data_IF_676218227432
#
_entry.id   IF_676218227432
#
_cell.length_a   1.000
_cell.length_b   1.000
_cell.length_c   1.000
_cell.angle_alpha   90.00
_cell.angle_beta   90.00
_cell.angle_gamma   90.00
#
_symmetry.space_group_name_H-M   'P 1'
#
loop_
_entity.id
_entity.type
_entity.pdbx_description
1 polymer ?
#
# COMPACT_ATOMS: atom_id res chain seq x y z
N UNK A 1 3.14 24.76 -37.51
CA UNK A 1 4.22 23.21 -37.41
C UNK A 1 4.61 22.73 -39.17
N UNK A 2 3.91 23.82 -39.68
CA UNK A 2 4.00 23.26 -41.39
C UNK A 2 5.31 22.58 -42.22
N UNK A 3 6.86 23.30 -41.45
CA UNK A 3 7.90 23.29 -41.74
C UNK A 3 8.71 22.40 -40.62
N UNK A 4 7.97 21.95 -40.18
CA UNK A 4 8.69 20.56 -39.28
C UNK A 4 8.95 19.48 -40.13
N UNK A 5 9.69 18.52 -40.01
CA UNK A 5 9.68 16.84 -40.63
C UNK A 5 8.32 16.65 -40.48
N UNK A 6 8.02 15.57 -41.63
CA UNK A 6 6.28 15.29 -41.58
C UNK A 6 6.04 14.13 -40.55
N UNK A 7 7.12 13.21 -40.49
CA UNK A 7 6.76 12.49 -38.99
C UNK A 7 6.54 13.05 -37.35
N UNK A 8 6.88 14.69 -37.41
CA UNK A 8 7.07 15.25 -36.10
C UNK A 8 5.06 16.37 -36.13
N UNK A 9 4.75 16.29 -37.36
CA UNK A 9 3.56 17.06 -37.70
C UNK A 9 2.13 16.19 -36.76
N UNK A 10 1.46 17.14 -36.27
CA UNK A 10 0.32 16.74 -36.02
C UNK A 10 -0.54 16.22 -36.93
N UNK A 11 -0.88 14.85 -37.32
CA UNK A 11 -2.23 14.32 -38.17
C UNK A 11 -3.06 14.97 -38.28
N UNK A 12 -3.47 15.33 -39.43
CA UNK A 12 -5.17 15.96 -40.10
C UNK A 12 -6.23 14.72 -39.18
N UNK A 13 -7.28 15.61 -38.37
CA UNK A 13 -8.05 14.50 -37.36
C UNK A 13 -7.59 14.08 -36.34
N UNK A 14 -6.29 14.41 -35.63
CA UNK A 14 -5.85 14.32 -34.16
C UNK A 14 -7.32 14.90 -33.44
N UNK A 15 -7.68 14.48 -32.57
CA UNK A 15 -8.62 14.33 -31.57
C UNK A 15 -7.78 15.03 -30.52
N UNK A 16 -8.31 16.20 -29.67
CA UNK A 16 -7.57 16.74 -28.61
C UNK A 16 -8.77 16.66 -27.26
N UNK A 17 -8.14 16.29 -26.60
CA UNK A 17 -9.05 15.97 -24.97
C UNK A 17 -8.51 16.86 -24.05
N UNK A 18 -9.34 17.59 -23.24
CA UNK A 18 -9.25 18.65 -22.16
C UNK A 18 -9.32 17.71 -20.90
N UNK A 19 -7.34 17.67 -20.58
CA UNK A 19 -8.06 17.12 -19.09
C UNK A 19 -7.57 17.92 -18.27
N UNK A 20 -7.58 17.83 -16.89
CA UNK A 20 -7.57 18.67 -15.50
C UNK A 20 -6.68 17.57 -14.60
N UNK A 21 -5.21 18.36 -14.43
CA UNK A 21 -4.28 18.36 -12.79
C UNK A 21 -4.89 17.99 -12.21
N UNK A 22 -4.06 17.28 -10.90
CA UNK A 22 -4.50 16.34 -9.86
C UNK A 22 -4.36 17.68 -8.46
N UNK A 23 -4.31 19.01 -8.91
CA UNK A 23 -3.88 19.98 -7.94
C UNK A 23 -5.14 20.75 -8.10
N UNK A 24 -6.24 20.40 -8.90
CA UNK A 24 -7.80 21.01 -9.26
C UNK A 24 -8.52 20.82 -8.45
N UNK A 25 -9.85 21.65 -8.20
CA UNK A 25 -11.18 21.13 -7.25
C UNK A 25 -11.44 19.57 -7.26
N UNK A 26 -11.81 18.78 -6.09
CA UNK A 26 -11.91 17.66 -6.47
C UNK A 26 -13.81 17.23 -7.58
N UNK A 27 -14.33 17.90 -7.51
CA UNK A 27 -15.58 18.23 -8.59
C UNK A 27 -14.77 17.44 -9.82
N UNK A 28 -13.88 18.40 -9.91
CA UNK A 28 -13.03 18.53 -11.39
C UNK A 28 -11.79 17.25 -11.77
N UNK A 29 -11.29 16.98 -10.60
CA UNK A 29 -10.48 15.49 -10.47
C UNK A 29 -11.31 14.04 -10.88
N UNK A 30 -12.69 14.24 -10.23
CA UNK A 30 -13.53 13.29 -10.48
C UNK A 30 -13.79 13.17 -12.02
N UNK A 31 -13.96 13.64 -12.75
CA UNK A 31 -14.39 13.31 -14.04
C UNK A 31 -13.39 13.94 -15.19
N UNK A 32 -12.23 14.44 -15.14
CA UNK A 32 -11.25 14.70 -15.97
C UNK A 32 -10.14 14.63 -15.56
N UNK A 33 -9.63 13.37 -14.71
CA UNK A 33 -8.39 13.36 -13.75
C UNK A 33 -7.54 12.89 -14.96
N UNK A 34 -6.36 13.24 -15.50
CA UNK A 34 -5.30 13.36 -16.26
C UNK A 34 -4.90 12.02 -15.56
N UNK A 35 -4.28 11.67 -14.53
CA UNK A 35 -3.46 10.62 -14.29
C UNK A 35 -4.34 9.28 -14.56
N UNK A 36 -5.59 9.10 -14.30
CA UNK A 36 -6.49 7.79 -14.77
C UNK A 36 -6.97 7.90 -16.84
N UNK A 37 -6.30 8.54 -17.17
CA UNK A 37 -6.52 8.88 -18.82
C UNK A 37 -5.50 7.91 -19.79
N UNK A 38 -6.03 7.06 -20.65
CA UNK A 38 -5.10 6.50 -21.22
C UNK A 38 -4.43 7.71 -22.21
N UNK A 39 -3.14 7.46 -22.35
CA UNK A 39 -2.24 8.25 -23.24
C UNK A 39 -2.19 9.49 -23.11
N UNK A 40 -2.78 10.52 -21.30
CA UNK A 40 -2.21 11.43 -21.15
C UNK A 40 -0.89 11.85 -20.29
N UNK A 41 -0.14 10.57 -20.13
CA UNK A 41 1.15 10.78 -19.93
C UNK A 41 1.82 11.15 -18.49
N UNK A 42 2.57 11.29 -18.06
CA UNK A 42 2.95 12.06 -16.99
C UNK A 42 3.26 13.38 -17.63
N UNK A 43 2.49 14.84 -16.76
CA UNK A 43 2.36 16.06 -17.24
C UNK A 43 3.32 16.21 -15.70
N UNK A 44 4.56 16.74 -16.27
CA UNK A 44 5.37 17.37 -15.24
C UNK A 44 4.98 19.08 -15.73
N UNK A 45 4.60 19.65 -14.65
CA UNK A 45 4.58 21.33 -15.01
C UNK A 45 6.20 21.23 -14.86
N UNK A 46 7.53 20.76 -15.27
CA UNK A 46 8.74 21.33 -15.38
C UNK A 46 9.10 20.49 -16.16
N UNK A 47 9.50 21.45 -17.50
CA UNK A 47 10.53 21.64 -18.31
C UNK A 47 10.35 21.15 -19.63
N UNK A 48 9.54 20.19 -20.32
CA UNK A 48 9.35 19.99 -21.78
C UNK A 48 8.47 20.75 -22.03
N UNK A 49 7.32 20.96 -21.64
CA UNK A 49 6.20 22.21 -22.75
C UNK A 49 6.44 23.73 -22.03
N UNK A 50 6.87 23.94 -21.16
CA UNK A 50 7.49 25.43 -20.56
C UNK A 50 8.33 25.94 -21.83
N UNK A 51 9.11 24.82 -22.84
CA UNK A 51 10.36 24.78 -23.05
C UNK A 51 9.98 25.46 -24.86
N UNK A 52 8.83 25.51 -25.19
CA UNK A 52 8.65 25.99 -26.52
C UNK A 52 8.23 27.41 -26.86
N UNK A 53 8.72 28.29 -25.03
CA UNK A 53 9.33 29.49 -25.42
C UNK A 53 9.97 29.99 -24.76
N UNK A 54 11.29 30.26 -25.49
CA UNK A 54 12.10 30.92 -25.44
C UNK A 54 13.25 30.64 -24.10
N UNK A 55 14.31 30.10 -24.03
CA UNK A 55 15.34 30.32 -23.04
C UNK A 55 16.23 28.89 -22.21
N UNK A 56 16.61 27.90 -23.24
CA UNK A 56 18.15 28.02 -22.69
C UNK A 56 19.08 26.75 -23.69
N UNK A 57 20.05 27.13 -24.07
CA UNK A 57 20.84 25.49 -24.48
C UNK A 57 21.40 24.84 -23.37
N UNK A 58 21.38 25.46 -22.20
CA UNK A 58 21.72 23.99 -20.94
C UNK A 58 20.88 22.97 -20.67
N UNK A 59 19.45 23.02 -21.23
CA UNK A 59 18.26 22.25 -21.31
C UNK A 59 18.45 21.29 -22.44
N UNK A 60 18.88 21.75 -23.68
CA UNK A 60 18.81 20.72 -24.85
C UNK A 60 20.33 20.04 -24.45
N UNK A 61 21.31 20.48 -24.02
CA UNK A 61 22.70 19.99 -23.45
C UNK A 61 22.15 19.19 -22.15
N UNK A 62 21.15 19.51 -21.39
CA UNK A 62 20.64 19.02 -20.35
C UNK A 62 19.82 17.39 -20.65
N UNK A 63 19.40 17.51 -22.03
CA UNK A 63 18.59 16.36 -22.06
C UNK A 63 18.81 14.99 -22.19
N UNK A 64 20.53 14.35 -22.50
CA UNK A 64 20.88 13.53 -22.34
C UNK A 64 20.75 12.52 -20.95
N UNK A 65 21.32 13.36 -20.16
CA UNK A 65 21.11 13.37 -18.69
C UNK A 65 19.47 13.08 -18.14
N UNK A 66 18.67 13.89 -18.29
CA UNK A 66 17.20 13.89 -18.39
C UNK A 66 16.88 12.44 -18.87
N UNK A 67 17.07 12.31 -20.30
CA UNK A 67 16.16 11.48 -20.73
C UNK A 67 16.83 9.71 -20.29
N UNK A 68 18.19 9.88 -20.31
CA UNK A 68 18.78 8.83 -19.16
C UNK A 68 18.12 8.20 -17.74
N UNK A 69 18.32 9.57 -17.14
CA UNK A 69 17.69 9.17 -15.59
C UNK A 69 15.92 8.56 -15.56
N UNK A 70 15.27 9.19 -17.02
CA UNK A 70 14.14 8.91 -17.14
C UNK A 70 13.37 7.53 -17.21
N UNK A 71 14.51 7.07 -18.69
CA UNK A 71 14.68 6.03 -19.26
C UNK A 71 14.81 4.72 -18.13
N UNK A 72 15.39 5.00 -17.53
CA UNK A 72 16.22 4.04 -16.67
C UNK A 72 15.05 4.00 -15.81
N UNK A 73 14.54 4.79 -14.77
CA UNK A 73 13.35 4.94 -14.07
C UNK A 73 12.00 4.59 -14.74
N UNK A 74 12.01 4.63 -15.67
CA UNK A 74 10.55 3.90 -16.67
C UNK A 74 11.25 2.35 -16.69
N UNK A 75 12.00 2.33 -17.12
CA UNK A 75 12.30 0.24 -17.36
C UNK A 75 12.50 0.10 -16.57
N UNK A 76 12.65 0.28 -14.91
CA UNK A 76 12.70 0.01 -13.49
C UNK A 76 10.95 0.00 -13.47
N UNK A 77 10.48 0.92 -13.33
CA UNK A 77 8.77 0.91 -12.89
C UNK A 77 7.80 0.25 -13.87
N UNK A 78 8.09 0.22 -15.17
CA UNK A 78 7.42 -0.79 -16.15
C UNK A 78 7.42 -2.26 -15.60
N UNK A 79 8.44 -2.75 -15.47
CA UNK A 79 8.89 -4.19 -15.38
C UNK A 79 7.95 -4.28 -13.58
N UNK A 80 7.91 -3.36 -12.20
CA UNK A 80 7.66 -3.14 -11.16
C UNK A 80 6.40 -3.43 -11.09
N UNK A 81 5.62 -2.37 -11.68
CA UNK A 81 4.47 -2.29 -11.69
C UNK A 81 2.92 -3.28 -12.24
N UNK A 82 3.37 -4.07 -13.03
CA UNK A 82 2.80 -5.04 -13.48
C UNK A 82 3.07 -5.96 -12.68
N UNK A 83 4.16 -6.29 -11.88
CA UNK A 83 3.70 -7.47 -10.50
C UNK A 83 3.11 -7.27 -9.21
N UNK A 84 3.34 -5.61 -9.18
CA UNK A 84 2.28 -5.29 -8.04
C UNK A 84 1.00 -5.75 -8.40
N UNK A 85 0.63 -5.19 -9.61
CA UNK A 85 -0.99 -5.15 -9.63
C UNK A 85 -1.77 -6.68 -9.59
N UNK A 86 -0.49 -7.50 -10.61
CA UNK A 86 -0.93 -8.83 -10.54
C UNK A 86 -1.07 -9.71 -9.10
N UNK A 87 -0.08 -9.15 -8.35
CA UNK A 87 -0.21 -9.54 -6.79
C UNK A 87 -1.91 -9.09 -6.06
N UNK A 88 -1.98 -7.94 -6.49
CA UNK A 88 -3.01 -7.01 -5.79
C UNK A 88 -4.18 -7.61 -6.12
N UNK A 89 -4.34 -7.82 -7.34
CA UNK A 89 -5.62 -8.70 -8.47
C UNK A 89 -5.64 -10.10 -7.68
N UNK A 90 -4.91 -11.08 -7.63
CA UNK A 90 -4.98 -12.29 -6.68
C UNK A 90 -5.92 -12.13 -5.63
N UNK A 91 -5.41 -11.23 -4.96
CA UNK A 91 -6.14 -10.90 -3.36
C UNK A 91 -8.11 -11.40 -3.74
N UNK A 92 -8.45 -10.95 -4.66
CA UNK A 92 -9.66 -10.60 -4.68
C UNK A 92 -10.09 -11.91 -5.86
N UNK A 93 -11.60 -12.80 -5.71
CA UNK A 93 -11.95 -13.69 -6.33
C UNK A 93 -12.06 -12.82 -8.25
N UNK A 94 -12.26 -13.50 -9.13
CA UNK A 94 -12.16 -13.35 -10.79
C UNK A 94 -13.52 -12.61 -10.89
N UNK A 95 -14.56 -13.51 -10.17
CA UNK A 95 -16.15 -12.59 -10.48
C UNK A 95 -15.96 -10.93 -9.62
N UNK A 96 -15.19 -10.40 -9.18
CA UNK A 96 -14.75 -9.36 -8.61
C UNK A 96 -14.11 -8.52 -9.14
N UNK A 97 -12.92 -9.17 -9.88
CA UNK A 97 -11.85 -8.38 -10.65
C UNK A 97 -12.58 -8.28 -12.06
N UNK A 98 -13.09 -9.00 -12.44
CA UNK A 98 -14.40 -8.77 -14.23
C UNK A 98 -15.38 -7.64 -13.57
N UNK A 99 -15.88 -7.78 -12.67
CA UNK A 99 -16.96 -6.77 -12.59
C UNK A 99 -16.32 -4.87 -12.62
N UNK A 100 -15.25 -5.01 -11.79
CA UNK A 100 -14.34 -3.89 -11.86
C UNK A 100 -13.72 -3.74 -13.07
N UNK A 101 -13.33 -4.37 -13.94
CA UNK A 101 -13.19 -4.65 -15.33
C UNK A 101 -14.19 -3.76 -16.05
N UNK A 102 -14.99 -4.34 -16.25
CA UNK A 102 -16.48 -3.62 -16.52
C UNK A 102 -16.73 -2.60 -15.89
N UNK A 103 -16.61 -2.03 -15.20
CA UNK A 103 -16.09 -0.69 -14.49
C UNK A 103 -15.46 0.15 -15.26
N UNK A 104 -14.48 -0.51 -14.84
CA UNK A 104 -13.53 0.90 -16.19
C UNK A 104 -13.58 0.94 -17.19
N UNK A 105 -13.85 0.01 -17.71
CA UNK A 105 -14.16 0.08 -19.68
C UNK A 105 -15.65 0.82 -19.76
N UNK A 106 -16.59 0.88 -18.88
CA UNK A 106 -17.63 1.64 -18.75
C UNK A 106 -17.31 3.29 -18.78
N UNK A 107 -16.45 3.35 -17.93
CA UNK A 107 -16.31 4.74 -17.79
C UNK A 107 -15.59 5.28 -18.72
N UNK A 108 -14.45 4.75 -19.14
CA UNK A 108 -13.36 4.49 -20.47
C UNK A 108 -14.02 4.96 -21.56
N UNK A 109 -15.27 4.68 -21.68
CA UNK A 109 -16.59 4.85 -22.92
C UNK A 109 -17.17 5.74 -22.68
N UNK A 110 -17.58 5.86 -21.41
CA UNK A 110 -18.41 7.40 -20.94
C UNK A 110 -17.32 7.54 -19.60
N UNK A 111 -17.59 8.86 -19.69
CA UNK A 111 -17.14 9.69 -18.79
C UNK A 111 -18.30 10.23 -17.61
N UNK A 112 -19.40 10.03 -17.87
CA UNK A 112 -20.41 9.72 -17.10
C UNK A 112 -21.41 9.15 -16.31
N UNK A 113 -20.46 7.59 -16.44
CA UNK A 113 -20.57 6.69 -15.44
C UNK A 113 -20.30 6.57 -14.43
N UNK A 114 -20.20 5.94 -13.39
CA UNK A 114 -19.69 5.62 -11.80
C UNK A 114 -18.29 5.56 -12.11
N UNK A 115 -17.42 6.46 -11.94
CA UNK A 115 -15.80 7.31 -11.47
C UNK A 115 -15.42 5.58 -10.85
N UNK A 116 -14.72 4.78 -11.42
CA UNK A 116 -14.31 3.50 -10.21
C UNK A 116 -12.82 3.78 -9.62
N UNK A 117 -12.06 5.05 -9.82
CA UNK A 117 -11.28 5.64 -9.24
C UNK A 117 -11.55 6.10 -7.39
N UNK A 118 -12.74 6.39 -7.29
CA UNK A 118 -13.36 7.17 -5.92
C UNK A 118 -14.08 6.17 -5.21
N UNK A 119 -14.11 5.63 -4.27
CA UNK A 119 -14.60 5.10 -3.25
C UNK A 119 -16.24 5.91 -3.17
N UNK A 120 -17.52 5.35 -2.99
CA UNK A 120 -18.58 6.06 -2.92
C UNK A 120 -18.83 6.68 -1.50
N UNK A 121 -18.85 7.70 -1.37
CA UNK A 121 -19.26 8.50 -0.20
C UNK A 121 -20.40 7.64 0.75
N UNK A 122 -19.72 7.35 1.62
CA UNK A 122 -20.19 6.69 2.67
C UNK A 122 -20.48 7.26 3.60
N UNK A 123 -21.87 7.83 3.57
CA UNK A 123 -22.28 9.38 4.30
C UNK A 123 -22.78 8.12 5.80
N UNK A 124 -21.88 7.93 6.55
CA UNK A 124 -21.85 7.48 7.50
C UNK A 124 -21.06 8.61 8.55
N UNK A 125 -22.08 9.07 9.06
CA UNK A 125 -22.45 10.17 9.80
C UNK A 125 -21.64 10.26 11.37
N UNK A 126 -21.16 10.88 11.94
CA UNK A 126 -20.47 11.15 12.90
C UNK A 126 -21.55 10.38 14.54
N UNK A 127 -22.35 10.69 14.23
CA UNK A 127 -23.76 9.97 14.61
C UNK A 127 -23.94 8.63 14.16
N UNK A 128 -23.80 7.65 13.72
CA UNK A 128 -24.12 6.33 12.79
C UNK A 128 -22.63 6.23 12.98
N UNK A 129 -21.33 6.22 13.45
CA UNK A 129 -20.25 5.45 13.48
C UNK A 129 -20.17 5.89 15.55
N UNK A 130 -21.25 6.91 16.43
CA UNK A 130 -21.84 6.89 17.44
C UNK A 130 -22.27 5.87 18.10
N UNK A 131 -23.45 5.23 16.91
CA UNK A 131 -24.15 4.02 17.52
C UNK A 131 -24.12 3.28 16.93
N UNK A 132 -22.90 3.02 16.25
CA UNK A 132 -22.22 1.59 15.58
C UNK A 132 -21.22 1.27 16.76
N UNK A 133 -20.74 2.18 17.50
CA UNK A 133 -19.81 1.85 18.74
C UNK A 133 -21.02 1.84 19.67
N UNK A 134 -21.56 2.01 19.81
CA UNK A 134 -23.00 1.95 21.52
C UNK A 134 -23.21 0.58 21.30
N UNK A 135 -23.48 -0.14 20.00
CA UNK A 135 -23.95 -1.31 19.83
C UNK A 135 -23.41 -1.96 20.17
N UNK A 136 -21.96 -2.33 19.46
CA UNK A 136 -20.23 -2.83 19.97
C UNK A 136 -20.44 -2.95 21.13
N UNK A 137 -20.78 -1.99 21.64
CA UNK A 137 -19.65 -1.77 23.43
C UNK A 137 -21.09 -2.67 24.35
N UNK A 138 -22.40 -2.24 23.77
CA UNK A 138 -23.61 -3.54 24.23
C UNK A 138 -23.56 -5.07 23.91
N UNK A 139 -23.04 -5.32 22.81
CA UNK A 139 -22.41 -6.21 21.97
C UNK A 139 -21.72 -7.54 23.25
N UNK A 140 -20.56 -6.65 23.31
CA UNK A 140 -19.22 -7.04 24.28
C UNK A 140 -19.20 -6.52 25.17
N UNK A 141 -20.71 -5.93 26.17
CA UNK A 141 -20.91 -6.38 27.87
C UNK A 141 -21.96 -7.68 27.70
N UNK A 142 -22.62 -7.96 26.34
CA UNK A 142 -23.63 -8.82 26.35
C UNK A 142 -22.62 -10.38 26.31
N UNK A 143 -21.32 -10.51 25.83
CA UNK A 143 -20.29 -11.65 25.51
C UNK A 143 -19.42 -11.35 26.49
N UNK A 144 -19.26 -10.44 27.39
CA UNK A 144 -18.24 -10.62 28.59
C UNK A 144 -17.12 -10.07 28.18
N UNK A 145 -16.63 -9.99 27.41
CA UNK A 145 -15.28 -9.45 26.44
C UNK A 145 -15.10 -7.89 26.30
N UNK A 146 -14.58 -7.77 27.50
CA UNK A 146 -14.07 -6.29 27.22
C UNK A 146 -12.74 -6.31 27.29
N UNK A 147 -12.01 -6.24 26.01
CA UNK A 147 -10.62 -5.14 25.60
C UNK A 147 -9.78 -4.45 26.31
N UNK A 148 -9.32 -3.97 26.85
CA UNK A 148 -8.53 -2.81 27.41
C UNK A 148 -6.91 -2.86 27.89
N UNK A 149 -5.95 -2.75 26.86
CA UNK A 149 -4.45 -2.68 26.93
C UNK A 149 -4.35 -0.84 27.83
N UNK A 150 -5.62 -0.34 28.56
CA UNK A 150 -5.21 1.13 29.16
C UNK A 150 -4.17 0.89 30.26
N UNK A 151 -3.88 0.16 30.94
CA UNK A 151 -2.70 -0.04 31.97
C UNK A 151 -1.21 0.45 31.72
N UNK A 152 -1.04 0.69 29.70
CA UNK A 152 0.29 1.05 30.03
C UNK A 152 0.67 2.37 29.47
N UNK A 153 -0.30 3.82 29.13
CA UNK A 153 -0.36 5.11 29.07
C UNK A 153 -1.23 5.71 30.33
N UNK A 154 -1.55 4.75 30.95
CA UNK A 154 -2.66 6.43 32.06
C UNK A 154 -1.67 6.49 33.19
N UNK A 155 -1.22 7.96 33.11
CA UNK A 155 -0.76 7.88 34.24
C UNK A 155 -1.90 8.62 35.72
N UNK A 156 -3.11 8.09 35.70
CA UNK A 156 -4.10 8.30 36.27
C UNK A 156 -4.87 6.69 37.02
N UNK A 157 -4.96 6.63 38.41
CA UNK A 157 -5.23 5.70 38.81
C UNK A 157 -6.99 5.39 37.94
N UNK A 158 -6.66 4.04 37.67
CA UNK A 158 -8.37 4.02 36.74
C UNK A 158 -9.63 3.92 37.93
N UNK A 159 -10.90 4.36 37.07
CA UNK A 159 -11.80 4.14 37.78
C UNK A 159 -12.30 3.21 38.88
N UNK A 160 -13.12 3.54 39.75
CA UNK A 160 -13.42 2.26 40.53
C UNK A 160 -13.75 1.14 39.72
N UNK A 161 -15.08 1.70 38.95
CA UNK A 161 -15.57 0.24 37.94
C UNK A 161 -14.46 -0.02 37.01
N UNK A 162 -13.79 0.37 36.59
CA UNK A 162 -12.52 -0.04 35.63
C UNK A 162 -11.72 -1.23 36.42
N UNK A 163 -11.68 -0.91 37.61
CA UNK A 163 -10.70 -1.25 38.72
C UNK A 163 -11.32 -2.58 39.20
N UNK A 164 -12.81 -3.04 39.11
CA UNK A 164 -13.84 -3.82 39.37
C UNK A 164 -13.64 -4.90 38.17
N UNK A 165 -14.21 -4.37 37.31
CA UNK A 165 -14.43 -4.87 35.79
C UNK A 165 -12.94 -5.52 35.44
N UNK A 166 -11.61 -4.73 36.20
CA UNK A 166 -10.17 -5.62 35.60
C UNK A 166 -10.39 -7.11 36.66
N UNK A 167 -10.41 -6.89 37.88
CA UNK A 167 -10.23 -7.81 39.07
C UNK A 167 -11.03 -9.23 38.50
N UNK A 168 -12.19 -8.92 38.41
CA UNK A 168 -13.28 -9.76 37.62
C UNK A 168 -12.67 -10.57 36.62
N UNK A 169 -12.06 -10.05 35.24
CA UNK A 169 -11.45 -10.96 34.44
C UNK A 169 -10.45 -11.56 35.02
N UNK A 170 -9.66 -10.95 35.85
CA UNK A 170 -8.41 -11.33 36.64
C UNK A 170 -8.51 -13.10 37.18
N UNK A 171 -9.94 -13.00 37.58
CA UNK A 171 -10.59 -14.12 38.38
C UNK A 171 -10.86 -14.85 37.50
N UNK A 172 -11.40 -14.56 36.50
CA UNK A 172 -12.10 -15.49 35.20
C UNK A 172 -10.99 -16.19 34.39
N UNK A 173 -9.90 -15.39 34.51
CA UNK A 173 -8.47 -15.75 33.77
C UNK A 173 -7.88 -17.12 34.43
N UNK A 174 -7.57 -16.57 35.96
CA UNK A 174 -7.32 -18.04 36.82
C UNK A 174 -8.09 -19.03 36.48
N UNK A 175 -9.70 -18.93 36.57
CA UNK A 175 -10.13 -20.04 37.09
C UNK A 175 -9.84 -20.67 35.27
N UNK A 176 -10.31 -20.12 34.15
CA UNK A 176 -9.80 -20.85 32.90
C UNK A 176 -8.28 -21.41 32.74
N UNK A 177 -7.10 -20.79 33.37
CA UNK A 177 -5.82 -21.43 33.66
C UNK A 177 -6.26 -22.31 34.23
N UNK A 178 -6.48 -22.53 35.85
CA UNK A 178 -7.17 -23.61 36.59
C UNK A 178 -7.23 -24.96 36.03
N UNK A 179 -8.51 -24.34 35.21
CA UNK A 179 -9.62 -25.67 34.62
C UNK A 179 -8.47 -25.92 33.08
N UNK A 180 -7.91 -25.47 32.64
CA UNK A 180 -6.89 -25.69 31.40
C UNK A 180 -5.72 -26.54 31.97
N UNK A 181 -5.25 -26.02 32.79
CA UNK A 181 -3.92 -26.98 33.36
C UNK A 181 -4.12 -28.68 33.49
N UNK A 182 -4.92 -29.24 34.23
CA UNK A 182 -4.92 -30.44 34.05
C UNK A 182 -4.89 -31.20 32.79
N UNK A 183 -5.73 -30.75 31.66
CA UNK A 183 -5.75 -30.81 30.43
C UNK A 183 -4.50 -30.93 29.73
N UNK A 184 -3.41 -29.48 29.95
CA UNK A 184 -2.08 -29.49 29.50
C UNK A 184 -1.50 -30.67 29.71
N UNK A 185 -1.39 -30.93 31.57
CA UNK A 185 -0.23 -32.25 31.37
C UNK A 185 -0.81 -33.31 31.24
N UNK A 186 -1.83 -33.49 30.88
CA UNK A 186 -2.34 -35.04 30.19
C UNK A 186 -1.95 -34.95 29.13
N UNK A 187 -1.86 -33.95 28.14
CA UNK A 187 -1.31 -34.25 26.55
C UNK A 187 -0.20 -33.66 26.80
N UNK A 188 0.99 -32.91 27.62
CA UNK A 188 2.44 -32.44 27.77
C UNK A 188 2.90 -32.51 29.43
N UNK A 189 3.28 -34.06 29.32
CA UNK A 189 3.27 -34.42 31.03
C UNK A 189 4.62 -33.78 31.11
N UNK A 190 5.70 -33.18 30.63
CA UNK A 190 6.98 -32.53 30.55
C UNK A 190 6.79 -31.15 31.48
N UNK A 191 5.38 -31.09 31.02
CA UNK A 191 5.39 -29.54 31.95
C UNK A 191 5.26 -29.52 33.49
N UNK A 192 5.02 -30.67 33.94
CA UNK A 192 4.72 -31.03 35.31
C UNK A 192 6.51 -30.90 35.91
N UNK A 193 7.43 -30.82 34.77
CA UNK A 193 8.91 -31.04 35.64
C UNK A 193 9.48 -29.37 35.58
N UNK A 194 8.80 -29.13 34.34
CA UNK A 194 9.24 -27.29 34.09
C UNK A 194 8.69 -26.48 35.01
N UNK A 195 7.62 -26.58 35.74
CA UNK A 195 6.59 -25.98 36.44
C UNK A 195 6.82 -25.62 38.18
N UNK A 196 7.79 -26.53 38.37
CA UNK A 196 8.91 -25.51 39.59
C UNK A 196 9.96 -25.35 39.52
N UNK A 197 10.72 -25.13 37.97
CA UNK A 197 11.72 -24.96 37.87
C UNK A 197 11.79 -23.20 37.21
N UNK A 198 10.32 -22.81 36.67
CA UNK A 198 9.75 -21.00 36.21
C UNK A 198 9.70 -20.76 37.80
N UNK A 199 8.56 -21.01 39.05
CA UNK A 199 8.14 -20.43 40.01
C UNK A 199 9.70 -20.79 41.10
N UNK A 200 9.41 -19.55 41.78
CA UNK A 200 10.48 -19.55 43.23
C UNK A 200 9.62 -20.07 44.23
N UNK A 201 10.75 -21.05 44.77
CA UNK A 201 9.84 -21.85 46.03
C UNK A 201 9.64 -21.22 46.91
N UNK A 202 9.52 -19.79 47.14
CA UNK A 202 8.43 -18.89 47.82
C UNK A 202 7.07 -18.58 47.07
N UNK A 203 6.67 -19.02 46.43
CA UNK A 203 5.57 -18.39 45.88
C UNK A 203 4.19 -19.46 45.58
N UNK A 204 3.87 -20.42 46.40
CA UNK A 204 3.12 -20.86 45.79
C UNK A 204 1.91 -20.69 47.17
N UNK A 205 1.89 -19.64 47.72
CA UNK A 205 0.85 -18.85 48.12
C UNK A 205 0.22 -17.75 47.30
N UNK A 206 1.26 -17.62 46.28
CA UNK A 206 0.59 -16.30 45.10
C UNK A 206 0.70 -16.96 43.66
N UNK A 207 1.10 -17.97 42.99
CA UNK A 207 1.30 -18.79 42.12
C UNK A 207 0.14 -18.03 40.69
N UNK A 208 -0.60 -16.98 41.57
CA UNK A 208 -1.96 -16.47 40.16
C UNK A 208 -1.90 -14.96 40.62
N UNK A 209 -0.74 -14.22 41.18
CA UNK A 209 -1.26 -13.05 41.92
C UNK A 209 -1.19 -12.18 40.64
N UNK A 210 -0.82 -12.45 39.22
CA UNK A 210 -0.83 -12.07 38.22
C UNK A 210 -0.58 -12.85 37.11
N UNK A 211 -2.13 -13.11 36.39
CA UNK A 211 -2.68 -14.20 35.48
C UNK A 211 -1.94 -13.96 34.67
N UNK A 212 -1.66 -12.33 34.14
CA UNK A 212 -1.47 -12.16 32.70
C UNK A 212 0.19 -12.69 32.52
N UNK A 213 0.47 -12.84 32.97
CA UNK A 213 1.98 -13.10 33.45
C UNK A 213 2.45 -14.66 33.46
N UNK A 214 1.49 -15.52 34.01
CA UNK A 214 1.74 -16.85 33.68
C UNK A 214 2.22 -17.56 33.04
N UNK A 215 3.22 -18.17 32.88
CA UNK A 215 3.30 -18.82 31.96
C UNK A 215 2.40 -20.01 31.18
N UNK A 216 2.31 -20.72 29.86
CA UNK A 216 1.09 -20.92 29.61
C UNK A 216 2.44 -22.80 29.45
N UNK A 217 3.44 -22.41 28.39
CA UNK A 217 3.94 -23.70 28.09
C UNK A 217 3.35 -24.41 27.11
N UNK A 218 2.99 -23.30 26.17
CA UNK A 218 2.50 -23.59 24.60
C UNK A 218 3.57 -24.70 24.00
N UNK A 219 3.24 -25.70 23.45
CA UNK A 219 4.33 -26.33 22.21
C UNK A 219 5.32 -25.10 21.56
N UNK A 220 5.13 -24.02 20.94
CA UNK A 220 5.76 -23.32 20.47
C UNK A 220 6.69 -22.45 21.51
N UNK A 221 6.03 -22.20 23.19
CA UNK A 221 7.00 -21.91 23.94
C UNK A 221 7.94 -23.46 24.36
N UNK A 222 8.38 -24.04 23.89
CA UNK A 222 9.14 -25.04 24.75
C UNK A 222 10.39 -25.04 23.88
N UNK A 223 12.00 -25.63 24.78
CA UNK A 223 13.25 -25.11 24.12
C UNK A 223 12.95 -26.32 23.36
N UNK A 224 13.79 -25.93 21.75
CA UNK A 224 13.94 -26.79 20.86
C UNK A 224 14.55 -28.38 21.05
N UNK A 225 14.93 -28.64 22.29
CA UNK A 225 15.69 -29.91 22.35
C UNK A 225 14.32 -30.70 23.13
N UNK A 226 13.08 -30.47 23.78
CA UNK A 226 12.00 -30.90 24.50
C UNK A 226 11.00 -31.43 23.01
N UNK A 227 10.63 -30.19 21.75
CA UNK A 227 10.20 -30.01 20.61
C UNK A 227 10.28 -31.71 20.10
N UNK A 228 11.49 -32.15 19.79
CA UNK A 228 12.42 -33.34 19.07
C UNK A 228 11.32 -34.40 19.69
N UNK A 229 10.73 -34.40 21.09
CA UNK A 229 10.04 -35.48 21.37
C UNK A 229 8.85 -35.96 20.47
N UNK A 230 8.92 -37.67 20.24
CA UNK A 230 7.52 -37.46 19.41
C UNK A 230 6.35 -37.24 20.21
N UNK A 231 6.20 -37.35 21.23
CA UNK A 231 4.82 -36.74 21.86
C UNK A 231 4.68 -35.24 21.96
N UNK A 232 5.32 -34.55 21.73
CA UNK A 232 5.18 -33.31 21.62
C UNK A 232 4.84 -32.56 20.33
N UNK A 233 5.68 -33.55 19.37
CA UNK A 233 5.74 -33.38 17.88
C UNK A 233 4.25 -33.21 17.08
N UNK A 234 3.56 -34.29 17.81
CA UNK A 234 2.14 -34.17 17.38
C UNK A 234 1.57 -32.91 17.52
N UNK A 235 1.68 -32.20 18.94
CA UNK A 235 0.87 -31.08 19.39
C UNK A 235 1.34 -29.92 19.15
N UNK A 236 2.29 -29.80 18.71
CA UNK A 236 3.62 -29.14 17.86
C UNK A 236 2.95 -28.50 16.30
N UNK A 237 2.29 -29.91 15.68
CA UNK A 237 2.08 -29.91 14.49
C UNK A 237 0.57 -29.13 14.90
N UNK A 238 -0.41 -30.06 15.38
CA UNK A 238 -1.63 -29.22 15.43
C UNK A 238 -1.28 -28.04 15.91
N UNK A 239 -0.59 -27.04 16.73
CA UNK A 239 -0.41 -26.09 17.13
C UNK A 239 0.12 -25.41 15.52
N UNK A 240 0.76 -25.59 15.01
CA UNK A 240 1.34 -24.84 13.62
C UNK A 240 0.17 -24.80 12.88
N UNK A 241 -0.96 -26.13 12.76
CA UNK A 241 -1.99 -25.88 11.79
C UNK A 241 -2.91 -24.68 12.06
N UNK A 242 -3.07 -24.08 13.36
CA UNK A 242 -3.72 -23.57 13.90
C UNK A 242 -3.19 -21.86 13.75
N UNK A 243 -1.88 -21.42 13.96
CA UNK A 243 -1.45 -20.68 13.96
C UNK A 243 -1.69 -20.08 12.32
N UNK A 244 -1.18 -20.66 11.49
CA UNK A 244 -1.44 -19.88 10.04
C UNK A 244 -2.47 -19.38 9.69
N UNK A 245 -3.98 -20.12 10.03
CA UNK A 245 -5.12 -19.55 9.97
C UNK A 245 -5.51 -18.15 11.15
N UNK A 246 -4.85 -18.51 12.10
CA UNK A 246 -4.40 -17.34 13.26
C UNK A 246 -4.41 -16.16 13.05
N UNK A 247 -2.81 -16.37 11.78
CA UNK A 247 -2.00 -15.35 11.08
C UNK A 247 -3.00 -14.52 10.09
N UNK A 248 -3.19 -15.77 9.41
CA UNK A 248 -3.99 -14.86 8.01
C UNK A 248 -5.46 -14.05 8.83
N UNK A 249 -5.85 -14.34 9.51
CA UNK A 249 -7.41 -13.59 10.39
C UNK A 249 -7.06 -12.37 11.06
N UNK A 250 -5.81 -12.55 11.80
CA UNK A 250 -5.07 -11.43 11.96
C UNK A 250 -4.99 -10.14 11.36
N UNK A 251 -4.12 -11.00 9.96
CA UNK A 251 -4.08 -9.95 9.23
C UNK A 251 -5.06 -9.59 8.15
N UNK A 252 -6.08 -10.19 8.22
CA UNK A 252 -7.20 -9.80 7.19
C UNK A 252 -7.99 -8.55 8.32
N UNK A 253 -7.99 -8.43 9.73
CA UNK A 253 -8.56 -7.55 10.52
C UNK A 253 -7.71 -6.32 10.28
N UNK A 254 -6.65 -6.27 10.63
CA UNK A 254 -5.62 -5.66 10.46
C UNK A 254 -5.58 -4.60 9.29
N UNK A 255 -5.90 -4.93 8.01
CA UNK A 255 -6.38 -4.73 6.44
C UNK A 255 -7.91 -3.95 6.63
N UNK A 256 -8.82 -4.91 7.45
CA UNK A 256 -10.18 -4.12 7.77
C UNK A 256 -10.01 -2.58 8.19
N UNK A 257 -9.68 -3.39 9.67
CA UNK A 257 -9.20 -1.71 10.90
C UNK A 257 -8.83 -0.63 9.92
N UNK A 258 -7.28 -0.98 9.14
CA UNK A 258 -6.25 0.07 8.79
C UNK A 258 -7.15 0.90 7.62
N UNK A 259 -8.37 0.04 6.68
CA UNK A 259 -9.06 0.45 5.45
C UNK A 259 -9.86 1.46 5.90
N UNK A 260 -10.75 1.11 7.04
CA UNK A 260 -11.55 1.60 8.42
C UNK A 260 -11.38 3.07 8.64
N UNK A 261 -9.73 2.71 9.14
CA UNK A 261 -9.64 4.14 10.33
C UNK A 261 -9.22 4.83 9.27
N UNK A 262 -8.78 5.29 8.02
CA UNK A 262 -9.07 6.31 7.24
C UNK A 262 -9.94 7.06 6.91
N UNK A 263 -10.73 6.51 7.44
CA UNK A 263 -12.31 7.81 6.90
C UNK A 263 -12.47 8.59 8.28
N UNK A 264 -12.39 7.41 9.80
CA UNK A 264 -12.85 8.00 10.83
C UNK A 264 -11.71 7.55 11.74
N UNK A 265 -11.29 8.90 12.69
CA UNK A 265 -10.12 8.55 13.90
C UNK A 265 -11.04 8.59 14.98
N UNK A 266 -11.36 6.77 14.96
CA UNK A 266 -11.90 6.81 16.43
C UNK A 266 -10.92 5.63 16.88
N UNK A 267 -10.34 6.11 18.73
CA UNK A 267 -9.49 6.01 19.66
C UNK A 267 -9.71 4.07 19.78
N UNK A 268 -11.28 4.26 19.75
CA UNK A 268 -11.43 2.66 20.02
C UNK A 268 -10.70 1.21 18.93
N UNK A 269 -10.96 2.00 17.31
CA UNK A 269 -10.30 1.18 16.35
C UNK A 269 -9.26 1.05 16.72
N UNK A 270 -7.96 1.76 17.01
CA UNK A 270 -6.77 2.22 17.34
C UNK A 270 -6.26 0.83 18.14
N UNK A 271 -7.28 0.43 18.70
CA UNK A 271 -7.03 -0.50 20.18
C UNK A 271 -7.34 -1.89 19.60
N UNK A 272 -8.22 -1.91 19.11
CA UNK A 272 -8.18 -3.17 18.18
C UNK A 272 -7.59 -3.26 17.06
N UNK A 273 -6.74 -2.48 16.59
CA UNK A 273 -5.50 -2.60 15.46
C UNK A 273 -4.44 -3.07 16.43
N UNK A 274 -3.90 -2.50 17.30
CA UNK A 274 -2.95 -2.89 18.58
C UNK A 274 -3.25 -4.51 18.58
N UNK A 275 -4.48 -4.77 18.92
CA UNK A 275 -4.76 -6.29 19.41
C UNK A 275 -4.71 -7.34 18.47
N UNK A 276 -5.03 -6.59 17.28
CA UNK A 276 -4.63 -7.47 15.61
C UNK A 276 -3.42 -7.79 15.39
N UNK A 277 -2.65 -6.71 15.80
CA UNK A 277 -1.26 -6.39 15.31
C UNK A 277 -0.65 -7.41 15.98
N UNK A 278 -0.79 -7.69 17.66
CA UNK A 278 -0.34 -8.63 18.76
C UNK A 278 -0.70 -10.38 18.14
N UNK A 279 -1.83 -10.10 18.22
CA UNK A 279 -2.78 -11.92 17.39
C UNK A 279 -1.72 -12.22 16.23
N UNK A 280 -0.96 -11.46 15.58
CA UNK A 280 -0.95 -11.64 14.17
C UNK A 280 0.94 -11.83 14.77
N UNK A 281 1.58 -10.88 16.06
CA UNK A 281 2.89 -11.41 16.19
C UNK A 281 3.08 -12.45 16.83
N UNK A 282 1.87 -13.15 17.69
CA UNK A 282 1.65 -14.36 18.74
C UNK A 282 2.05 -15.91 17.73
N UNK A 283 1.01 -15.56 16.90
CA UNK A 283 0.64 -16.81 15.92
C UNK A 283 2.05 -16.79 15.05
N UNK A 284 3.03 -15.56 13.91
CA UNK A 284 3.80 -15.87 13.53
C UNK A 284 5.18 -15.89 14.51
N UNK A 285 5.27 -16.18 15.67
CA UNK A 285 6.53 -16.22 16.38
C UNK A 285 5.77 -17.55 16.70
N UNK A 286 4.64 -18.21 16.59
CA UNK A 286 4.86 -19.50 17.12
C UNK A 286 5.04 -20.47 15.61
N UNK A 287 4.82 -19.77 14.57
CA UNK A 287 4.97 -20.75 13.33
C UNK A 287 6.78 -20.68 13.41
N UNK A 288 7.25 -19.77 13.89
CA UNK A 288 8.65 -19.42 13.28
C UNK A 288 9.57 -20.58 14.36
N UNK A 289 8.88 -20.94 15.53
CA UNK A 289 9.18 -21.87 16.63
C UNK A 289 9.23 -23.40 16.21
N UNK A 290 8.12 -23.02 15.14
CA UNK A 290 7.47 -24.91 15.68
C UNK A 290 8.26 -25.37 13.72
N UNK A 291 7.90 -24.25 13.12
CA UNK A 291 8.20 -24.67 11.53
C UNK A 291 8.99 -23.56 10.78
N UNK A 292 10.63 -23.12 11.27
CA UNK A 292 11.18 -22.15 10.80
C UNK A 292 11.24 -21.79 8.95
N UNK A 293 10.66 -23.17 8.28
CA UNK A 293 11.10 -23.34 7.01
C UNK A 293 9.76 -23.66 5.99
N UNK A 294 8.89 -23.48 7.19
CA UNK A 294 7.86 -23.54 6.13
C UNK A 294 7.16 -22.73 4.79
N UNK A 295 6.69 -23.13 3.64
CA UNK A 295 5.77 -22.35 2.79
C UNK A 295 5.27 -21.26 3.32
N UNK A 296 4.48 -20.87 4.32
CA UNK A 296 3.34 -19.93 5.28
C UNK A 296 4.61 -18.65 5.55
N UNK A 297 6.22 -19.12 4.75
CA UNK A 297 6.67 -17.78 5.03
C UNK A 297 6.66 -16.76 3.50
N UNK A 298 6.11 -17.56 2.46
CA UNK A 298 5.96 -17.14 0.69
C UNK A 298 4.81 -15.56 1.64
N UNK A 299 3.85 -16.17 2.28
CA UNK A 299 2.79 -15.70 2.94
C UNK A 299 2.56 -14.36 3.70
N UNK A 300 3.38 -15.11 4.85
CA UNK A 300 3.16 -15.11 5.81
C UNK A 300 4.20 -13.86 6.41
N UNK A 301 4.94 -12.53 6.53
CA UNK A 301 6.26 -11.67 6.98
C UNK A 301 5.95 -11.47 8.58
N UNK A 302 7.02 -11.15 8.81
CA UNK A 302 7.33 -10.28 10.21
C UNK A 302 6.94 -9.05 10.25
N UNK A 303 5.66 -8.61 10.67
CA UNK A 303 5.05 -7.08 10.48
C UNK A 303 5.62 -6.19 11.45
N UNK A 304 6.15 -5.30 10.54
CA UNK A 304 6.62 -3.95 11.55
C UNK A 304 5.56 -3.38 11.64
N UNK A 305 5.86 -2.46 12.51
CA UNK A 305 4.83 -0.77 13.06
C UNK A 305 4.67 -0.21 11.41
N UNK A 306 5.61 0.07 11.23
CA UNK A 306 5.81 0.75 9.73
C UNK A 306 4.61 0.38 8.66
N UNK A 307 4.23 -1.21 8.50
CA UNK A 307 3.94 -2.37 7.66
C UNK A 307 2.24 -1.54 7.66
N UNK A 308 1.63 -1.40 9.22
CA UNK A 308 0.39 -0.73 9.02
C UNK A 308 -0.25 -0.27 9.08
N UNK A 309 -0.12 0.04 7.49
CA UNK A 309 -0.65 1.31 6.51
C UNK A 309 -2.15 1.20 6.20
N UNK A 310 -2.27 1.98 5.38
CA UNK A 310 -3.58 1.92 4.15
C UNK A 310 -3.53 1.26 2.68
N UNK A 311 -4.69 0.86 1.83
CA UNK A 311 -3.83 0.17 0.53
C UNK A 311 -3.58 1.22 -0.08
N UNK A 312 -4.06 2.63 0.35
CA UNK A 312 -3.21 3.49 -1.21
C UNK A 312 -2.44 4.68 -0.20
N UNK A 313 -1.92 5.48 -0.94
CA UNK A 313 -1.27 6.59 -0.03
C UNK A 313 -1.61 7.46 0.95
N UNK A 314 -1.08 7.77 2.06
CA UNK A 314 -1.64 8.57 3.22
C UNK A 314 -0.54 9.59 2.74
N UNK A 315 -1.10 11.35 2.37
CA UNK A 315 -0.81 12.08 2.87
C UNK A 315 -0.15 12.76 4.04
N UNK A 316 -0.77 12.29 4.93
CA UNK A 316 -0.15 12.74 6.46
C UNK A 316 1.24 12.28 6.66
N UNK A 317 1.58 11.36 5.76
CA UNK A 317 2.70 10.27 6.04
C UNK A 317 4.21 10.72 5.51
N UNK A 318 4.74 10.78 6.37
CA UNK A 318 6.46 11.98 5.44
C UNK A 318 6.87 11.20 4.23
N UNK A 319 7.24 10.08 4.33
CA UNK A 319 7.37 8.70 3.05
C UNK A 319 6.15 8.59 2.16
N UNK A 320 5.20 8.66 2.04
CA UNK A 320 4.10 8.57 1.24
C UNK A 320 4.32 9.93 0.28
N UNK A 321 4.12 11.31 1.06
CA UNK A 321 3.93 12.71 0.79
C UNK A 321 5.81 12.54 0.04
N UNK A 322 6.69 12.23 0.40
CA UNK A 322 7.90 12.41 -0.86
C UNK A 322 7.52 11.16 -1.67
N UNK A 323 7.09 10.43 -1.82
CA UNK A 323 7.12 9.52 -2.92
C UNK A 323 5.75 10.02 -3.86
N UNK A 324 6.30 10.34 -5.23
CA UNK A 324 5.20 10.52 -7.05
C UNK A 324 4.10 9.12 -6.60
N UNK A 325 2.73 9.82 -6.89
CA UNK A 325 1.44 8.94 -7.09
C UNK A 325 1.44 7.99 -8.43
N UNK A 326 2.92 8.32 -9.45
CA UNK A 326 3.08 7.18 -10.30
C UNK A 326 3.93 5.91 -9.37
N UNK A 327 4.59 6.39 -8.79
CA UNK A 327 6.08 5.06 -8.25
C UNK A 327 4.90 4.68 -6.67
N UNK A 328 3.84 5.05 -6.55
CA UNK A 328 3.59 4.52 -5.32
C UNK A 328 2.98 3.09 -5.49
N UNK A 329 3.55 1.94 -4.43
CA UNK A 329 3.65 0.64 -4.14
C UNK A 329 2.91 0.50 -3.01
N UNK A 330 1.83 -0.07 -2.81
CA UNK A 330 1.20 -0.60 -1.89
C UNK A 330 2.41 -1.55 -0.65
N UNK A 331 2.16 -1.70 0.93
CA UNK A 331 2.53 -2.42 1.55
C UNK A 331 2.26 -4.12 1.14
N UNK A 332 3.66 -5.04 2.10
CA UNK A 332 3.08 -5.93 1.20
C UNK A 332 2.12 -6.77 1.93
N UNK A 333 1.38 -5.85 3.33
CA UNK A 333 0.01 -6.86 3.67
C UNK A 333 -0.67 -6.52 3.15
N UNK A 334 -0.76 -5.93 1.93
CA UNK A 334 -1.85 -5.84 0.45
C UNK A 334 -1.12 -6.33 -0.37
N UNK A 335 -0.32 -7.26 -0.85
CA UNK A 335 0.75 -7.88 -2.02
C UNK A 335 0.55 -9.15 -1.84
N UNK A 336 0.00 -9.27 -1.08
CA UNK A 336 -0.64 -11.01 -0.08
C UNK A 336 -2.06 -11.72 -0.74
N UNK A 337 -2.30 -13.40 -1.48
CA UNK A 337 -3.58 -13.51 -0.94
C UNK A 337 -4.16 -13.82 -0.46
N UNK A 338 -5.31 -13.40 0.15
CA UNK A 338 -6.20 -13.74 1.39
C UNK A 338 -6.27 -15.31 1.56
N UNK A 339 -6.62 -16.22 2.30
CA UNK A 339 -7.35 -16.85 2.38
C UNK A 339 -8.63 -17.24 2.85
N UNK A 340 -9.68 -17.70 2.05
CA UNK A 340 -10.79 -17.45 2.38
C UNK A 340 -11.57 -17.47 4.17
N UNK A 341 -11.60 -16.39 4.20
CA UNK A 341 -11.90 -16.39 5.73
C UNK A 341 -13.70 -16.71 6.09
N UNK A 342 -14.44 -17.71 6.92
CA UNK A 342 -15.25 -17.81 6.98
C UNK A 342 -15.78 -17.13 8.26
N UNK A 343 -16.49 -15.39 8.07
CA UNK A 343 -16.16 -14.28 8.91
C UNK A 343 -17.89 -14.45 9.89
N UNK A 344 -17.50 -14.23 10.90
CA UNK A 344 -19.00 -14.14 11.42
C UNK A 344 -19.12 -12.41 11.32
N UNK A 345 -20.62 -12.24 10.97
CA UNK A 345 -21.20 -11.20 11.02
C UNK A 345 -21.01 -8.92 10.84
N UNK A 346 -19.61 -8.86 11.17
CA UNK A 346 -19.47 -7.45 11.18
C UNK A 346 -19.11 -7.04 10.08
N UNK A 347 -18.81 -7.42 8.82
CA UNK A 347 -18.68 -6.73 7.95
C UNK A 347 -18.88 -8.04 6.27
N UNK A 348 -19.37 -7.83 5.36
CA UNK A 348 -19.43 -8.69 4.46
C UNK A 348 -18.60 -8.55 3.41
N UNK A 349 -17.78 -9.42 3.41
CA UNK A 349 -16.62 -9.59 1.72
C UNK A 349 -17.26 -8.82 0.68
N UNK A 350 -18.43 -8.42 0.63
CA UNK A 350 -18.67 -7.92 -0.50
C UNK A 350 -18.31 -5.98 -0.26
N UNK A 351 -18.92 -5.63 1.05
CA UNK A 351 -18.54 -4.31 1.44
C UNK A 351 -17.22 -4.14 1.23
N UNK A 352 -16.07 -4.97 1.66
CA UNK A 352 -14.92 -4.70 1.45
C UNK A 352 -14.09 -4.60 0.13
N UNK A 353 -14.38 -6.02 -0.94
CA UNK A 353 -14.54 -5.30 -2.05
C UNK A 353 -15.43 -4.29 -2.65
N UNK A 354 -16.21 -3.71 -2.89
CA UNK A 354 -16.49 -2.53 -2.65
C UNK A 354 -15.74 -1.46 -2.85
N UNK A 355 -15.18 -1.20 -1.45
CA UNK A 355 -14.24 -0.33 -0.95
C UNK A 355 -12.64 -0.37 -1.67
N UNK A 356 -12.41 -1.66 -1.97
CA UNK A 356 -11.38 -1.74 -2.53
C UNK A 356 -11.18 -1.40 -4.39
N UNK A 357 -12.07 -1.41 -4.76
CA UNK A 357 -12.71 -1.19 -6.10
C UNK A 357 -11.65 -0.11 -6.55
N UNK A 358 -11.49 1.33 -5.99
CA UNK A 358 -11.22 2.30 -6.32
C UNK A 358 -9.68 2.30 -6.34
N UNK A 359 -8.97 1.50 -5.23
CA UNK A 359 -7.69 1.27 -5.08
C UNK A 359 -7.22 0.01 -6.59
N UNK A 360 -7.67 -0.81 -6.95
CA UNK A 360 -7.56 -1.34 -7.64
C UNK A 360 -7.59 -1.12 -8.88
N UNK A 361 -8.75 0.18 -9.26
CA UNK A 361 -8.37 1.17 -10.36
C UNK A 361 -7.56 1.82 -10.54
N UNK A 362 -6.82 2.65 -9.42
CA UNK A 362 -5.72 2.95 -9.52
C UNK A 362 -3.93 2.52 -9.21
N UNK A 363 -4.20 1.40 -8.75
CA UNK A 363 -3.27 0.43 -9.45
C UNK A 363 -3.03 0.04 -11.04
N UNK A 364 -4.22 -0.47 -11.62
CA UNK A 364 -4.63 -0.90 -12.70
C UNK A 364 -4.01 0.55 -14.05
N UNK A 365 -4.42 1.71 -13.45
CA UNK A 365 -4.18 2.77 -13.94
C UNK A 365 -2.80 3.13 -13.93
N UNK A 366 -2.08 3.23 -12.88
CA UNK A 366 -0.09 3.31 -12.79
C UNK A 366 0.16 2.15 -13.80
N UNK A 367 -0.19 0.36 -13.78
CA UNK A 367 0.50 -0.21 -14.50
C UNK A 367 0.39 0.08 -16.01
N UNK A 368 -0.80 0.61 -16.59
CA UNK A 368 -1.25 1.01 -18.21
C UNK A 368 0.03 2.54 -18.30
N UNK A 369 -0.39 3.18 -17.21
CA UNK A 369 0.71 4.35 -17.82
C UNK A 369 2.19 4.15 -17.52
N UNK A 370 2.82 3.30 -16.76
CA UNK A 370 4.01 2.97 -17.18
C UNK A 370 4.39 2.18 -18.43
N UNK A 371 3.77 1.77 -18.85
CA UNK A 371 3.99 0.66 -20.11
C UNK A 371 3.70 1.50 -21.35
N UNK A 372 2.70 2.48 -21.04
CA UNK A 372 2.55 4.26 -21.82
C UNK A 372 3.95 5.12 -22.02
N UNK A 373 4.29 5.08 -20.92
CA UNK A 373 5.50 6.11 -21.09
C UNK A 373 6.94 5.10 -21.34
N UNK A 374 6.97 4.01 -21.46
CA UNK A 374 8.24 3.30 -21.99
C UNK A 374 7.99 3.84 -23.32
N UNK A 375 7.08 3.66 -24.13
CA UNK A 375 6.98 4.15 -25.71
C UNK A 375 7.04 5.37 -25.62
N UNK A 376 6.03 6.17 -24.80
CA UNK A 376 6.47 7.65 -24.96
C UNK A 376 7.94 8.35 -24.54
N UNK A 377 8.58 7.78 -23.95
CA UNK A 377 10.19 7.92 -23.88
C UNK A 377 10.73 8.23 -24.96
N UNK A 378 11.09 6.82 -24.84
CA UNK A 378 11.73 5.85 -26.96
C UNK A 378 11.58 7.23 -27.42
N UNK A 379 10.24 7.61 -27.80
CA UNK A 379 9.83 8.62 -29.16
C UNK A 379 10.25 9.91 -28.48
N UNK A 380 10.17 10.18 -27.64
CA UNK A 380 10.54 11.75 -27.11
C UNK A 380 11.83 11.77 -27.42
N UNK A 381 12.91 10.81 -27.07
CA UNK A 381 14.31 10.31 -27.41
C UNK A 381 14.50 10.94 -28.80
N UNK A 382 13.61 9.78 -29.82
CA UNK A 382 14.05 10.00 -31.02
C UNK A 382 13.48 11.51 -31.48
N UNK A 383 12.54 11.93 -31.00
CA UNK A 383 12.04 13.48 -31.62
C UNK A 383 12.81 14.27 -31.18
N UNK A 384 13.37 14.38 -30.32
CA UNK A 384 14.65 15.49 -30.12
C UNK A 384 15.67 15.41 -30.85
N UNK A 385 16.19 14.20 -31.00
CA UNK A 385 16.95 13.72 -31.99
C UNK A 385 16.82 14.62 -33.23
N UNK A 386 15.14 13.80 -34.08
CA UNK A 386 14.80 14.48 -35.40
C UNK A 386 14.74 16.03 -35.30
N UNK A 387 14.55 16.59 -34.23
CA UNK A 387 14.24 18.10 -34.06
C UNK A 387 15.78 19.27 -33.93
N UNK A 388 16.51 18.45 -33.37
CA UNK A 388 18.22 18.76 -33.55
C UNK A 388 18.63 18.51 -34.47
N UNK A 389 18.26 17.49 -35.13
CA UNK A 389 19.13 17.98 -36.80
C UNK A 389 18.47 18.50 -38.01
N UNK A 390 16.87 18.72 -37.18
CA UNK A 390 16.37 19.36 -38.39
C UNK A 390 16.54 21.23 -37.80
N UNK A 391 16.73 21.19 -36.45
CA UNK A 391 17.06 22.72 -36.07
C UNK A 391 18.69 23.66 -36.79
N UNK A 392 19.26 22.25 -36.57
CA UNK A 392 21.28 22.46 -36.86
C UNK A 392 20.56 22.87 -38.88
N UNK A 393 19.94 22.77 -39.50
CA UNK A 393 20.19 22.55 -41.04
C UNK A 393 19.26 23.91 -41.14
N UNK A 394 18.19 24.23 -40.15
CA UNK A 394 17.73 25.48 -40.43
C UNK A 394 18.26 26.48 -40.20
N UNK A 395 19.71 26.25 -39.11
CA UNK A 395 20.35 27.13 -38.41
C UNK A 395 21.37 27.64 -40.08
N UNK A 396 21.98 26.33 -40.47
CA UNK A 396 22.94 26.66 -41.63
C UNK A 396 21.95 27.75 -42.89
N UNK A 397 20.57 27.05 -43.10
CA UNK A 397 19.81 27.96 -44.23
C UNK A 397 19.91 29.70 -43.54
N UNK A 398 19.88 29.97 -42.25
CA UNK A 398 19.86 31.11 -42.34
C UNK A 398 20.98 32.37 -42.36
N UNK A 399 22.01 31.38 -42.44
CA UNK A 399 23.30 31.87 -42.81
C UNK A 399 22.90 33.25 -44.33
N UNK A 400 22.31 32.51 -45.22
CA UNK A 400 22.00 33.39 -46.76
C UNK A 400 21.00 34.12 -46.05
N UNK A 401 20.43 34.02 -45.58
CA UNK A 401 19.05 35.10 -45.45
C UNK A 401 18.92 36.52 -45.26
N UNK A 402 20.15 37.31 -44.85
CA UNK A 402 20.38 38.73 -44.41
C UNK A 402 21.52 38.54 -45.91
N UNK A 403 21.13 39.69 -46.33
CA UNK A 403 21.61 40.36 -47.68
C UNK A 403 22.63 41.44 -46.57
N UNK A 404 23.84 41.35 -46.31
CA UNK A 404 24.46 42.19 -46.03
C UNK A 404 25.78 42.64 -46.48
N UNK A 405 25.97 43.87 -47.03
CA UNK A 405 26.74 44.34 -47.52
C UNK A 405 28.54 44.23 -46.86
N UNK A 406 28.84 44.25 -45.78
CA UNK A 406 29.73 44.38 -45.06
C UNK A 406 30.27 42.77 -44.75
N UNK A 407 31.16 42.27 -45.47
CA UNK A 407 31.60 40.97 -45.27
C UNK A 407 32.46 40.86 -43.96
N UNK A 408 32.73 41.71 -42.87
CA UNK A 408 32.93 41.06 -41.27
C UNK A 408 32.23 41.21 -40.52
N UNK A 409 30.61 41.49 -41.32
CA UNK A 409 29.17 41.08 -40.32
C UNK A 409 28.87 39.83 -40.93
N UNK A 410 28.99 39.61 -42.04
CA UNK A 410 28.39 38.41 -42.57
C UNK A 410 29.09 37.44 -41.99
N UNK A 411 30.41 37.49 -42.28
CA UNK A 411 31.40 36.19 -40.98
C UNK A 411 30.81 35.83 -39.98
N UNK A 412 31.23 36.81 -39.34
CA UNK A 412 30.18 36.59 -37.88
C UNK A 412 28.91 36.23 -37.61
N UNK A 413 27.95 36.49 -38.75
CA UNK A 413 26.45 35.94 -38.93
C UNK A 413 27.12 34.31 -39.00
N UNK A 414 27.63 34.05 -40.01
CA UNK A 414 28.22 32.76 -40.44
C UNK A 414 28.43 32.21 -39.52
N UNK A 415 29.19 32.08 -38.50
CA UNK A 415 30.10 31.82 -37.22
C UNK A 415 29.26 31.44 -36.69
N UNK A 416 28.06 32.42 -36.07
CA UNK A 416 27.15 32.07 -35.44
C UNK A 416 25.91 31.31 -35.81
N UNK A 417 25.71 31.49 -36.94
CA UNK A 417 24.39 30.09 -37.19
C UNK A 417 25.44 28.61 -37.06
N UNK A 418 26.74 28.39 -37.32
CA UNK A 418 27.34 27.78 -37.55
C UNK A 418 27.84 26.77 -35.97
N UNK A 419 27.75 28.03 -35.25
CA UNK A 419 27.90 27.45 -33.33
C UNK A 419 26.84 27.37 -33.42
N UNK A 420 25.69 27.68 -33.60
CA UNK A 420 24.27 27.01 -33.17
C UNK A 420 23.81 26.09 -33.57
N UNK A 421 24.23 25.72 -34.84
CA UNK A 421 24.08 24.19 -35.82
C UNK A 421 25.00 23.42 -34.71
N UNK A 422 26.20 23.60 -34.54
CA UNK A 422 27.16 22.85 -33.63
C UNK A 422 26.38 22.21 -32.23
N UNK A 423 25.69 23.49 -31.52
CA UNK A 423 25.13 23.06 -30.11
C UNK A 423 23.78 21.72 -30.42
N UNK A 424 23.06 22.06 -31.44
CA UNK A 424 21.76 21.16 -31.61
C UNK A 424 22.51 20.11 -32.27
N UNK A 425 23.37 19.79 -32.52
CA UNK A 425 24.04 18.02 -33.24
C UNK A 425 24.64 17.89 -32.13
#
# INVERSE_FOLDING_TARGET
MANFPEHMRIKSGTKVDVLIPSWHGERCKKSFCLGYTKGARRTCGEEVEISWNRWNFRKIVGFRTLFAKRFQEVVLMSKKQPEVSNKFSEMFPSEVINKWIKMVENWEANPKAVNPYNEPEKTTTLQDARLELAQEENAQLASGFVFKNELSRSKGKGTSKQLADLEEKRSSLIWQIQLWRPVQLAYIPLVTTLLPLVHDVDEYTNQYANPESTTLFLPSSLPPSILTLSEVKEMGEAERRLCEPQADDALSEIRCLRHIITGLWLFKKINKLQCAAHHYHTAYNALLALDPTGSWRERLRKLNPADIRGPGRDPDDVEDAKRSKGQFEPLWIWLVPRSPCERGDDQTEEEFNDTMHAEWAQTRARKSRWNEELLIIQEEMHRVLSYCEWRAKWWLEQENRRQIEDMSVLSRVSAYAHKEASICH
#
